data_IF_485664428290
#
_entry.id   IF_485664428290
#
_cell.length_a   1.000
_cell.length_b   1.000
_cell.length_c   1.000
_cell.angle_alpha   90.00
_cell.angle_beta   90.00
_cell.angle_gamma   90.00
#
_symmetry.space_group_name_H-M   'P 1'
#
loop_
_entity.id
_entity.type
_entity.pdbx_description
1 polymer ?
#
# COMPACT_ATOMS: atom_id res chain seq x y z
N UNK A 1 -15.13 -7.89 6.38
CA UNK A 1 -14.79 -8.91 5.51
C UNK A 1 -13.42 -7.87 4.77
N UNK A 2 -12.38 -7.91 5.08
CA UNK A 2 -11.25 -6.99 4.85
C UNK A 2 -10.15 -7.37 3.87
N UNK A 3 -10.53 -6.65 2.98
CA UNK A 3 -9.33 -6.55 2.09
C UNK A 3 -8.19 -5.47 1.32
N UNK A 4 -7.19 -5.96 1.41
CA UNK A 4 -5.87 -5.12 1.17
C UNK A 4 -5.67 -4.97 -0.23
N UNK A 5 -5.85 -3.75 -0.98
CA UNK A 5 -5.53 -3.85 -2.07
C UNK A 5 -3.87 -2.93 -2.18
N UNK A 6 -3.51 -3.50 -3.14
CA UNK A 6 -2.08 -3.25 -3.60
C UNK A 6 -2.35 -2.57 -4.64
N UNK A 7 -1.89 -1.24 -5.32
CA UNK A 7 -2.32 -0.70 -6.36
C UNK A 7 -0.81 -0.27 -7.04
N UNK A 8 -0.28 -0.38 -8.50
CA UNK A 8 0.93 -0.07 -8.85
C UNK A 8 0.49 0.01 -10.70
N UNK A 9 1.33 1.22 -10.73
CA UNK A 9 1.30 2.26 -12.46
C UNK A 9 2.72 1.68 -12.40
N UNK A 10 3.27 1.18 -14.09
CA UNK A 10 4.44 1.65 -14.46
C UNK A 10 4.79 2.71 -15.19
N UNK A 11 5.91 3.51 -15.09
CA UNK A 11 6.09 4.32 -16.20
C UNK A 11 7.10 3.40 -17.20
N UNK A 12 6.95 3.91 -18.27
CA UNK A 12 7.87 2.80 -19.34
C UNK A 12 9.64 3.41 -19.16
N UNK A 13 10.35 2.77 -19.18
CA UNK A 13 11.61 3.01 -19.44
C UNK A 13 12.00 2.68 -20.64
N UNK A 14 12.75 3.29 -21.44
CA UNK A 14 13.77 2.30 -22.57
C UNK A 14 14.27 1.82 -22.20
N UNK A 15 14.69 0.87 -23.41
CA UNK A 15 15.61 -0.33 -23.28
C UNK A 15 16.53 0.24 -23.85
N UNK A 16 18.04 -0.71 -22.99
CA UNK A 16 19.17 -0.52 -23.27
C UNK A 16 19.71 -1.82 -23.94
N UNK A 17 20.79 -1.75 -24.86
CA UNK A 17 20.76 -2.67 -25.62
C UNK A 17 22.09 -2.98 -25.30
N UNK A 18 21.82 -4.49 -25.19
CA UNK A 18 23.45 -5.54 -24.70
C UNK A 18 24.63 -5.27 -24.77
N UNK A 19 25.65 -5.42 -23.62
CA UNK A 19 26.80 -6.24 -23.89
C UNK A 19 26.91 -7.13 -22.62
N UNK A 20 27.63 -8.23 -23.05
CA UNK A 20 27.50 -9.59 -22.05
C UNK A 20 28.71 -8.94 -20.27
N UNK A 21 27.90 -9.14 -19.57
CA UNK A 21 29.04 -8.88 -18.16
C UNK A 21 29.48 -9.59 -17.67
N UNK A 22 30.76 -9.31 -17.44
CA UNK A 22 31.94 -9.94 -16.80
C UNK A 22 31.56 -10.27 -14.95
N UNK A 23 31.54 -11.57 -15.03
CA UNK A 23 31.27 -12.21 -13.82
C UNK A 23 31.80 -12.09 -12.45
N UNK A 24 32.85 -10.91 -12.51
CA UNK A 24 33.97 -10.53 -11.15
C UNK A 24 33.00 -9.34 -10.68
N UNK A 25 32.13 -9.62 -9.88
CA UNK A 25 31.78 -8.41 -8.63
C UNK A 25 32.52 -7.88 -7.90
N UNK A 26 33.08 -6.82 -7.46
CA UNK A 26 34.22 -6.33 -6.29
C UNK A 26 33.35 -6.30 -5.21
N UNK A 27 34.20 -6.66 -4.29
CA UNK A 27 33.55 -6.02 -3.06
C UNK A 27 33.13 -5.34 -2.72
N UNK A 28 33.33 -3.86 -3.39
CA UNK A 28 33.06 -2.37 -3.35
C UNK A 28 31.83 -2.19 -3.78
N UNK A 29 31.38 -2.99 -4.78
CA UNK A 29 30.57 -3.11 -5.69
C UNK A 29 28.75 -4.25 -4.77
N UNK A 30 29.24 -5.02 -4.35
CA UNK A 30 28.54 -6.12 -3.38
C UNK A 30 27.98 -4.80 -2.28
N UNK A 31 28.82 -4.52 -1.95
CA UNK A 31 28.42 -3.82 -0.82
C UNK A 31 27.28 -2.33 -1.19
N UNK A 32 27.95 -1.83 -2.39
CA UNK A 32 26.78 -0.63 -3.04
C UNK A 32 25.41 -1.52 -3.54
N UNK A 33 25.66 -2.53 -4.12
CA UNK A 33 24.41 -2.84 -4.61
C UNK A 33 22.83 -3.28 -3.21
N UNK A 34 24.00 -3.63 -2.20
CA UNK A 34 23.26 -4.24 -0.75
C UNK A 34 22.02 -2.75 -0.15
N UNK A 35 23.01 -1.36 -0.38
CA UNK A 35 22.74 -0.60 0.04
C UNK A 35 21.81 0.22 -1.13
N UNK A 36 21.60 -0.15 -2.33
CA UNK A 36 20.54 0.08 -2.79
C UNK A 36 19.33 -0.29 -3.58
N UNK A 37 19.41 -1.66 -2.63
CA UNK A 37 17.72 -2.73 -2.87
C UNK A 37 16.65 -2.32 -2.06
N UNK A 38 15.75 -1.92 -2.73
CA UNK A 38 14.40 -1.30 -2.88
C UNK A 38 14.00 -1.90 -1.20
N UNK A 39 14.09 -3.50 -1.40
CA UNK A 39 13.80 -3.82 0.52
C UNK A 39 14.18 -3.56 1.38
N UNK A 40 15.23 -2.11 1.59
CA UNK A 40 15.45 -1.65 2.82
C UNK A 40 14.37 -0.61 3.24
N UNK A 41 13.89 0.06 2.12
CA UNK A 41 13.00 0.87 2.26
C UNK A 41 11.22 0.47 2.95
N UNK A 42 11.02 -0.85 3.23
CA UNK A 42 10.23 -1.52 4.04
C UNK A 42 10.45 -1.14 5.17
N UNK A 43 11.36 -0.52 5.71
CA UNK A 43 11.84 -0.38 7.45
C UNK A 43 11.83 1.51 7.54
N UNK A 44 11.55 2.17 6.28
CA UNK A 44 11.37 3.37 6.40
C UNK A 44 9.67 3.31 7.06
N UNK A 45 9.30 4.83 7.36
CA UNK A 45 8.14 5.75 7.81
C UNK A 45 6.51 4.72 6.92
N UNK A 46 7.28 4.51 5.73
CA UNK A 46 5.81 4.58 4.96
C UNK A 46 5.79 2.74 4.52
N UNK A 47 6.72 2.45 5.14
CA UNK A 47 6.38 0.64 4.92
C UNK A 47 7.17 0.32 3.73
N UNK A 48 7.95 1.50 2.80
CA UNK A 48 8.03 0.84 1.34
C UNK A 48 7.21 1.88 0.54
N UNK A 49 6.08 1.82 1.08
CA UNK A 49 4.79 2.40 -0.27
C UNK A 49 5.32 4.21 -0.42
N UNK A 50 4.44 4.99 -0.88
CA UNK A 50 4.04 6.38 -1.32
C UNK A 50 3.82 7.05 0.25
N UNK A 51 2.55 6.36 0.48
CA UNK A 51 1.56 6.88 1.45
C UNK A 51 1.08 5.63 1.86
N UNK A 52 0.94 5.49 3.11
CA UNK A 52 0.09 4.34 3.79
C UNK A 52 -1.47 5.50 4.24
N UNK A 53 -2.20 4.85 4.16
CA UNK A 53 -3.69 5.64 4.50
C UNK A 53 -4.04 4.43 5.62
N UNK A 54 -5.09 5.04 6.52
CA UNK A 54 -6.03 4.34 6.86
C UNK A 54 -7.35 5.32 6.92
N UNK A 55 -8.70 4.40 6.94
CA UNK A 55 -10.21 4.73 6.73
C UNK A 55 -10.61 4.15 8.47
N UNK A 56 -11.35 5.19 8.47
CA UNK A 56 -11.73 5.33 9.89
C UNK A 56 -13.11 6.57 9.90
N UNK A 57 -13.87 6.57 11.08
CA UNK A 57 -15.09 7.78 11.10
C UNK A 57 -14.16 8.71 12.23
N UNK A 58 -14.06 9.98 12.19
CA UNK A 58 -13.54 10.42 12.90
C UNK A 58 -14.02 10.44 14.12
N UNK A 59 -15.10 10.97 14.45
CA UNK A 59 -15.77 9.98 15.74
C UNK A 59 -15.29 8.99 16.36
N UNK A 60 -14.69 8.02 15.65
CA UNK A 60 -14.22 6.88 16.93
C UNK A 60 -12.90 7.24 17.02
N UNK A 61 -12.59 8.14 18.02
CA UNK A 61 -11.15 8.22 18.40
C UNK A 61 -10.45 7.49 19.56
N UNK A 62 -11.30 6.76 19.72
CA UNK A 62 -10.77 5.07 20.14
C UNK A 62 -9.99 4.61 18.95
N UNK A 63 -10.31 4.26 17.87
CA UNK A 63 -9.93 3.45 17.14
C UNK A 63 -8.78 4.41 16.56
N UNK A 64 -9.13 5.61 16.45
CA UNK A 64 -7.79 6.41 15.83
C UNK A 64 -7.09 6.50 16.41
N UNK A 65 -6.83 6.98 17.86
CA UNK A 65 -5.76 6.68 18.85
C UNK A 65 -5.24 5.37 19.16
N UNK A 66 -5.88 4.00 19.03
CA UNK A 66 -5.11 2.86 19.39
C UNK A 66 -4.72 2.56 18.29
N UNK A 67 -5.02 3.26 17.00
CA UNK A 67 -4.20 2.79 15.62
C UNK A 67 -2.96 3.69 15.43
N UNK A 68 -3.23 5.02 15.49
CA UNK A 68 -2.36 6.35 15.66
C UNK A 68 -1.17 5.88 16.94
N UNK A 69 -1.40 5.77 17.82
CA UNK A 69 -0.56 4.53 18.97
C UNK A 69 0.33 3.58 18.40
N UNK A 70 -0.42 2.57 17.90
CA UNK A 70 0.25 1.19 17.88
C UNK A 70 1.38 1.73 16.07
N UNK A 71 0.79 2.69 15.31
CA UNK A 71 2.20 3.32 14.16
C UNK A 71 3.08 3.66 14.69
N UNK A 72 3.28 4.24 15.66
CA UNK A 72 4.33 5.07 16.14
C UNK A 72 4.87 4.40 16.74
N UNK A 73 4.64 3.14 17.73
CA UNK A 73 5.17 1.91 18.30
C UNK A 73 5.85 1.21 17.41
N UNK A 74 5.64 0.94 15.61
CA UNK A 74 5.86 -0.17 14.92
C UNK A 74 7.01 0.91 14.00
N UNK A 75 7.06 2.31 14.13
CA UNK A 75 7.65 3.31 13.70
C UNK A 75 7.08 3.93 11.87
N UNK A 76 5.81 3.59 11.63
CA UNK A 76 5.75 4.25 10.48
C UNK A 76 3.86 5.67 10.57
N UNK A 77 4.22 6.36 9.42
CA UNK A 77 2.77 6.86 9.72
C UNK A 77 1.69 7.00 9.22
N UNK A 78 0.68 7.20 9.52
CA UNK A 78 -0.58 6.88 8.79
C UNK A 78 -1.34 8.49 8.67
N UNK A 79 -1.91 7.53 7.44
CA UNK A 79 -2.40 9.19 6.98
C UNK A 79 -4.30 9.04 6.54
N UNK A 80 -4.73 9.76 7.74
CA UNK A 80 -6.43 9.54 7.77
C UNK A 80 -6.84 9.68 6.71
N UNK A 81 -8.47 9.11 6.48
CA UNK A 81 -9.05 9.60 5.22
C UNK A 81 -10.28 8.33 6.19
N UNK A 82 -11.48 9.95 5.61
CA UNK A 82 -12.88 9.51 6.14
C UNK A 82 -13.72 8.52 6.06
N UNK A 83 -14.16 7.71 7.02
CA UNK A 83 -15.62 6.86 6.22
C UNK A 83 -16.51 7.12 6.03
N UNK A 84 -17.14 6.09 5.17
CA UNK A 84 -18.75 6.99 5.13
C UNK A 84 -19.53 6.31 5.36
N UNK A 85 -20.85 6.76 5.96
CA UNK A 85 -21.91 6.54 6.08
C UNK A 85 -22.85 6.59 5.18
N UNK A 86 -23.50 5.14 4.70
CA UNK A 86 -24.24 5.44 3.23
C UNK A 86 -25.39 6.01 3.96
N UNK A 87 -26.31 6.14 5.05
CA UNK A 87 -27.09 6.95 5.04
C UNK A 87 -26.77 8.68 4.50
N UNK A 88 -25.51 9.28 4.19
CA UNK A 88 -25.55 10.37 3.76
C UNK A 88 -25.19 10.05 2.27
N UNK A 89 -25.43 8.99 1.80
CA UNK A 89 -24.84 8.68 0.14
C UNK A 89 -26.60 9.21 -0.43
N UNK A 90 -26.56 9.70 -1.91
CA UNK A 90 -27.33 10.00 -2.29
C UNK A 90 -27.56 8.69 -3.55
N UNK A 91 -28.56 8.21 -3.79
CA UNK A 91 -29.24 7.01 -4.27
C UNK A 91 -28.40 7.04 -5.91
N UNK A 92 -27.94 8.31 -6.47
CA UNK A 92 -27.73 8.63 -7.79
C UNK A 92 -25.93 8.02 -7.82
N UNK A 93 -25.35 8.08 -6.83
CA UNK A 93 -24.39 8.14 -6.55
C UNK A 93 -23.46 6.47 -6.38
N UNK A 94 -24.74 5.67 -6.15
CA UNK A 94 -24.17 3.62 -5.86
C UNK A 94 -24.40 3.57 -7.59
N UNK A 95 -23.21 2.34 -7.72
CA UNK A 95 -22.45 1.89 -9.27
C UNK A 95 -24.21 1.74 -9.64
N UNK A 96 -24.15 1.28 -10.84
CA UNK A 96 -25.18 1.39 -11.59
C UNK A 96 -26.10 -0.25 -11.58
N UNK A 97 -24.50 -1.24 -11.42
CA UNK A 97 -25.04 -2.96 -11.21
C UNK A 97 -25.16 -3.36 -10.22
N UNK A 98 -25.24 -2.19 -8.44
CA UNK A 98 -25.56 -2.62 -7.49
C UNK A 98 -27.06 -2.77 -7.45
N UNK A 99 -27.86 -3.66 -7.19
CA UNK A 99 -29.23 -3.62 -7.14
C UNK A 99 -29.56 -3.08 -5.34
N UNK A 100 -29.82 -2.18 -5.15
CA UNK A 100 -29.96 -1.37 -3.99
C UNK A 100 -30.66 -2.46 -2.70
N UNK A 101 -31.01 -3.39 -3.54
CA UNK A 101 -31.86 -4.09 -2.26
C UNK A 101 -30.63 -5.60 -1.71
N UNK A 102 -29.69 -5.73 -2.59
CA UNK A 102 -28.49 -6.77 -2.13
C UNK A 102 -27.63 -6.13 -1.60
N UNK A 103 -27.13 -4.83 -1.54
CA UNK A 103 -26.40 -4.21 -0.98
C UNK A 103 -26.11 -4.08 0.42
N UNK A 104 -25.40 -4.35 1.64
CA UNK A 104 -25.99 -3.74 2.78
C UNK A 104 -25.10 -2.55 2.85
N UNK A 105 -25.92 -1.63 3.74
CA UNK A 105 -24.88 -0.24 4.51
C UNK A 105 -23.93 -0.20 4.43
N UNK A 106 -23.34 -1.39 5.18
CA UNK A 106 -21.88 -1.11 5.97
C UNK A 106 -20.62 -1.70 4.90
N UNK A 107 -21.51 -2.51 3.33
CA UNK A 107 -20.40 -3.21 2.55
C UNK A 107 -20.66 -1.49 1.53
N UNK A 108 -21.60 -0.50 1.16
CA UNK A 108 -21.65 0.50 0.42
C UNK A 108 -20.59 1.42 1.19
N UNK A 109 -20.91 1.90 2.55
CA UNK A 109 -20.24 2.87 3.31
C UNK A 109 -18.21 2.66 2.81
N UNK A 110 -17.84 0.74 3.25
CA UNK A 110 -16.21 0.69 3.16
C UNK A 110 -16.02 0.94 1.51
N UNK A 111 -17.11 0.50 1.07
CA UNK A 111 -16.90 0.86 -0.61
C UNK A 111 -16.67 2.19 -1.42
N UNK A 112 -17.42 3.26 -0.66
CA UNK A 112 -17.17 4.39 -1.33
C UNK A 112 -16.11 5.12 -0.40
N UNK A 113 -15.53 5.02 0.76
CA UNK A 113 -14.61 5.12 1.83
C UNK A 113 -13.36 4.87 0.91
N UNK A 114 -13.19 3.86 0.62
CA UNK A 114 -11.99 3.14 -0.88
C UNK A 114 -12.20 4.05 -2.24
N UNK A 115 -13.07 4.19 -2.45
CA UNK A 115 -13.05 4.76 -3.68
C UNK A 115 -12.46 6.13 -3.56
N UNK A 116 -13.09 7.11 -2.51
CA UNK A 116 -12.35 8.21 -1.88
C UNK A 116 -11.07 8.01 -1.98
N UNK A 117 -10.43 7.33 -1.08
CA UNK A 117 -9.13 7.16 -1.09
C UNK A 117 -8.53 6.56 -2.43
N UNK A 118 -9.07 5.92 -3.40
CA UNK A 118 -8.34 5.95 -4.83
C UNK A 118 -8.75 7.02 -5.64
N UNK A 119 -9.36 8.13 -5.72
CA UNK A 119 -9.44 9.35 -5.94
C UNK A 119 -8.79 10.22 -5.59
N UNK A 120 -8.24 10.35 -3.96
CA UNK A 120 -7.12 11.30 -3.44
C UNK A 120 -5.88 10.22 -4.31
N UNK A 121 -5.69 9.28 -4.31
CA UNK A 121 -4.60 9.13 -5.23
C UNK A 121 -4.17 8.69 -6.48
N UNK A 122 -5.13 8.62 -7.32
CA UNK A 122 -5.10 9.35 -8.75
C UNK A 122 -4.96 10.99 -9.01
N UNK A 123 -5.73 11.60 -7.63
CA UNK A 123 -5.75 13.13 -8.35
C UNK A 123 -4.74 13.67 -7.60
N UNK A 124 -3.71 13.28 -6.89
CA UNK A 124 -2.38 13.42 -6.37
C UNK A 124 -1.14 12.50 -6.99
N UNK A 125 -1.49 11.62 -7.83
CA UNK A 125 -0.01 11.06 -8.68
C UNK A 125 0.22 9.54 -7.73
N UNK A 126 -0.01 9.81 -6.64
CA UNK A 126 0.64 8.94 -5.73
C UNK A 126 1.09 7.31 -6.21
N UNK A 127 2.50 6.93 -6.22
CA UNK A 127 3.11 5.87 -7.25
C UNK A 127 2.31 4.46 -6.53
N UNK A 128 2.52 4.40 -5.12
CA UNK A 128 1.74 3.41 -4.34
C UNK A 128 1.67 3.47 -3.08
N UNK A 129 0.49 2.97 -2.72
CA UNK A 129 -0.15 3.36 -1.34
C UNK A 129 -0.61 1.71 -0.50
N UNK A 130 -0.77 1.94 0.96
CA UNK A 130 -1.17 0.75 1.96
C UNK A 130 -2.17 1.35 1.85
N UNK A 131 -3.44 0.44 2.07
CA UNK A 131 -4.73 1.05 3.04
C UNK A 131 -5.66 0.61 4.14
N UNK A 132 -5.25 0.43 5.37
CA UNK A 132 -6.03 0.02 6.02
C UNK A 132 -7.19 0.67 6.99
N UNK A 133 -8.10 -0.85 6.89
CA UNK A 133 -9.47 -0.36 7.90
C UNK A 133 -9.09 0.23 9.23
N UNK A 134 -9.82 1.05 10.20
CA UNK A 134 -10.02 1.24 11.05
C UNK A 134 -10.29 0.17 12.28
N UNK A 135 -10.07 -1.01 12.14
CA UNK A 135 -10.27 -2.33 12.86
C UNK A 135 -8.81 -3.33 12.50
N UNK A 136 -8.31 -2.64 11.47
CA UNK A 136 -6.94 -3.64 11.19
C UNK A 136 -5.93 -3.40 12.42
N UNK A 137 -5.11 -4.74 12.98
CA UNK A 137 -4.24 -5.05 14.01
C UNK A 137 -3.23 -5.36 12.86
N UNK A 138 -2.36 -5.28 13.69
CA UNK A 138 -0.73 -5.58 13.09
C UNK A 138 0.16 -6.44 14.42
N UNK A 139 1.42 -7.09 13.90
CA UNK A 139 2.34 -7.57 15.16
C UNK A 139 3.24 -6.49 15.22
N UNK A 140 4.15 -6.39 16.03
CA UNK A 140 5.28 -5.24 16.13
C UNK A 140 6.73 -5.72 14.96
N UNK A 141 6.74 -6.98 14.90
CA UNK A 141 7.35 -7.39 13.56
C UNK A 141 6.98 -7.19 12.25
N UNK A 142 6.12 -6.08 12.19
CA UNK A 142 5.07 -5.70 11.02
C UNK A 142 6.35 -5.92 9.73
N UNK A 143 7.14 -4.36 9.91
CA UNK A 143 8.34 -4.64 9.39
C UNK A 143 8.98 -5.84 8.52
N UNK A 144 9.86 -6.82 9.77
CA UNK A 144 10.20 -8.12 9.16
C UNK A 144 9.54 -8.94 8.30
N UNK A 145 8.02 -8.53 8.68
CA UNK A 145 6.74 -9.92 7.72
C UNK A 145 7.15 -9.26 6.53
N UNK A 146 7.20 -7.93 6.22
CA UNK A 146 6.44 -7.13 4.70
C UNK A 146 8.00 -7.62 3.91
N UNK A 147 9.56 -7.42 4.78
CA UNK A 147 10.54 -7.57 4.19
C UNK A 147 10.21 -8.98 3.49
N UNK A 148 9.88 -10.56 4.15
CA UNK A 148 9.88 -11.18 3.34
C UNK A 148 8.56 -11.65 2.60
N UNK A 149 7.44 -10.99 2.77
CA UNK A 149 6.59 -10.67 1.70
C UNK A 149 7.06 -10.33 0.39
N UNK A 150 7.38 -8.87 0.68
CA UNK A 150 8.24 -8.89 -0.56
C UNK A 150 9.35 -9.56 -1.31
N UNK A 151 9.99 -10.23 -0.64
CA UNK A 151 10.63 -11.42 -1.21
C UNK A 151 10.12 -12.33 -2.19
N UNK A 152 9.33 -13.15 -1.19
CA UNK A 152 7.82 -14.29 -2.09
C UNK A 152 7.04 -12.99 -3.05
N UNK A 153 6.56 -12.01 -3.13
CA UNK A 153 6.17 -10.90 -4.44
C UNK A 153 6.97 -10.88 -5.40
N UNK A 154 7.97 -10.62 -5.45
CA UNK A 154 9.69 -10.45 -6.22
C UNK A 154 9.93 -11.71 -6.88
N UNK A 155 9.97 -12.40 -6.19
CA UNK A 155 10.02 -14.33 -6.78
C UNK A 155 8.85 -14.68 -7.14
N UNK A 156 7.83 -14.32 -7.41
CA UNK A 156 6.70 -14.57 -8.55
C UNK A 156 6.46 -13.96 -9.82
N UNK A 157 7.28 -12.82 -9.91
CA UNK A 157 7.13 -11.92 -10.52
C UNK A 157 8.04 -12.42 -12.13
N UNK A 158 9.12 -12.94 -11.60
CA UNK A 158 10.23 -13.68 -12.17
C UNK A 158 11.25 -12.36 -12.59
N UNK A 159 11.09 -11.59 -12.59
CA UNK A 159 12.35 -9.84 -12.60
C UNK A 159 13.55 -10.51 -12.92
N UNK A 160 14.26 -9.69 -13.98
CA UNK A 160 15.44 -10.48 -14.44
C UNK A 160 16.05 -9.02 -13.40
N UNK A 161 15.74 -8.05 -13.20
CA UNK A 161 16.38 -6.75 -12.46
C UNK A 161 15.58 -6.60 -11.41
N UNK A 162 16.81 -6.01 -10.81
CA UNK A 162 16.27 -5.35 -9.41
C UNK A 162 15.22 -4.40 -9.60
N UNK A 163 14.16 -4.62 -8.99
CA UNK A 163 12.64 -4.27 -8.90
C UNK A 163 12.68 -2.47 -8.85
N UNK A 164 12.36 -1.25 -8.89
CA UNK A 164 11.71 -0.20 -8.28
C UNK A 164 11.27 -0.08 -7.28
N UNK A 165 10.46 -1.18 -6.98
CA UNK A 165 9.58 -1.03 -5.49
C UNK A 165 10.30 -1.98 -4.71
N UNK A 166 10.16 -2.03 -3.43
CA UNK A 166 9.59 -3.13 -2.41
C UNK A 166 9.40 -4.56 -2.67
N UNK A 167 8.14 -4.47 -3.48
CA UNK A 167 7.09 -5.23 -3.72
C UNK A 167 7.08 -5.91 -4.99
N UNK A 168 8.00 -5.35 -5.77
CA UNK A 168 8.03 -5.89 -6.98
C UNK A 168 7.60 -4.46 -7.98
N UNK A 169 7.70 -5.15 -9.50
CA UNK A 169 7.35 -3.94 -10.40
C UNK A 169 6.12 -4.39 -11.41
#
# INVERSE_FOLDING_TARGET
MSWIYLYYSPMASVADNGTPRNLYVSPVDYESELSNDPLTDIKNQTLGFEKVFAIGFQGRTDKHDAMTMGASVTGFTIHWMEAVDPGQMLDKAYPSSWEKVRAKPAEVGCWRAHMNVMEYIVSHQIATALIFEDDADWDVSLKSQLVEFARGARALQNTTTVPVSPYGD
#
